data_IF_999152132481
#
_entry.id   IF_999152132481
#
_cell.length_a   1.000
_cell.length_b   1.000
_cell.length_c   1.000
_cell.angle_alpha   90.00
_cell.angle_beta   90.00
_cell.angle_gamma   90.00
#
_symmetry.space_group_name_H-M   'P 1'
#
loop_
_entity.id
_entity.type
_entity.pdbx_description
1 polymer ?
#
# COMPACT_ATOMS: atom_id res chain seq x y z
N UNK A 1 -4.22 7.69 4.30
CA UNK A 1 -3.10 6.91 3.82
C UNK A 1 -2.42 7.92 4.82
N UNK A 2 -2.48 8.14 6.41
CA UNK A 2 -1.69 9.08 7.06
C UNK A 2 -0.67 8.29 8.04
N UNK A 3 -0.97 6.63 8.18
CA UNK A 3 -0.65 5.66 9.10
C UNK A 3 -0.04 4.77 8.70
N UNK A 4 0.76 4.76 7.19
CA UNK A 4 1.96 4.00 6.71
C UNK A 4 3.22 3.85 7.52
N UNK A 5 3.52 4.90 8.41
CA UNK A 5 4.90 4.78 9.17
C UNK A 5 4.12 3.67 10.35
N UNK A 6 2.94 3.54 10.95
CA UNK A 6 2.67 2.99 12.32
C UNK A 6 3.28 1.34 12.15
N UNK A 7 3.71 1.09 10.48
CA UNK A 7 3.56 -0.66 10.43
C UNK A 7 4.84 -0.78 9.33
N UNK A 8 5.48 0.37 9.12
CA UNK A 8 7.02 0.87 8.53
C UNK A 8 6.47 0.27 6.59
N UNK A 9 5.60 -0.46 6.38
CA UNK A 9 5.04 -0.33 4.66
C UNK A 9 3.49 -1.12 5.00
N UNK A 10 3.08 -0.60 3.59
CA UNK A 10 1.88 -1.26 3.92
C UNK A 10 1.53 -1.93 2.19
N UNK A 11 0.94 -2.65 2.59
CA UNK A 11 0.98 -3.99 1.02
C UNK A 11 -0.37 -3.84 0.40
N UNK A 12 -0.79 -3.42 -0.65
CA UNK A 12 -1.22 -3.09 -1.50
C UNK A 12 -1.80 -4.01 -2.70
N UNK A 13 -3.04 -4.64 -2.73
CA UNK A 13 -3.18 -5.21 -4.04
C UNK A 13 -4.26 -4.49 -5.18
N UNK A 14 -3.53 -4.74 -6.20
CA UNK A 14 -4.43 -3.63 -7.20
C UNK A 14 -4.69 -4.38 -8.43
N UNK A 15 -6.10 -4.43 -8.96
CA UNK A 15 -6.17 -4.58 -10.40
C UNK A 15 -5.56 -3.59 -10.89
N UNK A 16 -4.27 -3.70 -11.50
CA UNK A 16 -3.19 -3.53 -12.48
C UNK A 16 -3.64 -2.63 -13.77
N UNK A 17 -4.16 -1.48 -13.85
CA UNK A 17 -4.38 -0.41 -15.26
C UNK A 17 -3.34 -1.37 -16.46
N UNK A 18 -3.95 -1.57 -17.65
CA UNK A 18 -2.85 -1.39 -18.71
C UNK A 18 -2.04 -0.62 -18.52
N UNK A 19 -2.19 0.95 -18.29
CA UNK A 19 -2.45 2.34 -18.64
C UNK A 19 -1.05 2.91 -17.58
N UNK A 20 -0.78 1.72 -16.27
CA UNK A 20 -0.27 2.13 -15.39
C UNK A 20 1.28 1.47 -15.70
N UNK A 21 0.95 -0.05 -17.01
CA UNK A 21 2.81 -0.49 -17.57
C UNK A 21 3.41 0.56 -18.46
N UNK A 22 2.18 1.65 -19.09
CA UNK A 22 2.88 2.61 -20.07
C UNK A 22 3.51 3.51 -19.83
N UNK A 23 2.84 4.52 -18.14
CA UNK A 23 3.09 5.31 -17.19
C UNK A 23 4.04 4.73 -16.79
N UNK A 24 4.72 3.54 -15.75
CA UNK A 24 5.80 3.44 -15.86
C UNK A 24 6.89 2.86 -16.44
N UNK A 25 6.67 2.59 -17.76
CA UNK A 25 7.67 2.68 -18.71
C UNK A 25 8.19 4.43 -19.32
N UNK A 26 7.65 5.04 -19.69
CA UNK A 26 7.49 6.23 -19.73
C UNK A 26 8.21 7.23 -18.15
N UNK A 27 8.41 6.20 -17.56
CA UNK A 27 8.53 7.11 -15.80
C UNK A 27 7.30 8.50 -15.30
N UNK A 28 6.32 8.11 -15.77
CA UNK A 28 5.46 9.11 -14.78
C UNK A 28 4.91 8.53 -14.39
N UNK A 29 4.07 9.59 -13.38
CA UNK A 29 3.63 9.09 -12.10
C UNK A 29 2.06 8.45 -12.19
N UNK A 30 1.87 7.35 -11.36
CA UNK A 30 0.84 6.36 -11.50
C UNK A 30 -0.54 7.10 -11.20
N UNK A 31 -1.10 7.13 -12.57
CA UNK A 31 -2.42 8.02 -12.49
C UNK A 31 -3.85 7.34 -13.20
N UNK A 32 -4.75 8.07 -13.32
CA UNK A 32 -6.04 7.32 -13.41
C UNK A 32 -6.20 7.47 -14.65
N UNK A 33 -5.95 7.24 -15.90
CA UNK A 33 -5.98 7.40 -17.17
C UNK A 33 -7.19 7.07 -17.79
N UNK A 34 -8.41 7.59 -18.72
CA UNK A 34 -9.46 7.38 -19.84
C UNK A 34 -8.66 5.97 -20.60
N UNK A 35 -9.20 4.64 -20.63
CA UNK A 35 -9.24 3.86 -21.70
C UNK A 35 -8.35 2.62 -21.05
N UNK A 36 -8.17 2.65 -19.81
CA UNK A 36 -7.53 1.60 -18.97
C UNK A 36 -8.42 0.51 -18.92
N UNK A 37 -7.51 -0.89 -19.38
CA UNK A 37 -8.43 -2.06 -18.87
C UNK A 37 -7.46 -2.66 -18.24
N UNK A 38 -8.02 -3.64 -17.45
CA UNK A 38 -7.43 -4.84 -16.30
C UNK A 38 -5.96 -4.95 -17.31
N UNK A 39 -4.87 -5.21 -16.66
CA UNK A 39 -3.60 -5.94 -17.45
C UNK A 39 -3.95 -7.38 -16.12
N UNK A 40 -4.40 -7.73 -15.11
CA UNK A 40 -4.69 -8.40 -14.34
C UNK A 40 -3.82 -8.00 -12.58
N UNK A 41 -3.92 -8.96 -11.53
CA UNK A 41 -3.63 -8.40 -10.21
C UNK A 41 -2.14 -8.05 -10.18
N UNK A 42 -1.88 -7.11 -9.80
CA UNK A 42 -0.57 -6.78 -9.14
C UNK A 42 0.18 -6.49 -7.28
N UNK A 43 0.78 -6.55 -7.13
CA UNK A 43 0.94 -6.42 -5.50
C UNK A 43 2.29 -5.15 -5.59
N UNK A 44 1.77 -4.22 -4.68
CA UNK A 44 3.01 -3.11 -4.33
C UNK A 44 3.21 -3.10 -2.93
N UNK A 45 4.52 -2.21 -2.34
CA UNK A 45 4.83 -2.18 -1.08
C UNK A 45 5.00 -0.82 -0.68
N UNK A 46 3.56 0.03 -0.20
CA UNK A 46 3.63 1.36 -0.35
C UNK A 46 4.64 1.55 1.41
N UNK A 47 5.75 2.58 1.05
CA UNK A 47 6.65 2.53 2.11
C UNK A 47 6.78 4.09 1.97
N UNK A 48 6.41 5.17 1.38
CA UNK A 48 6.74 6.31 1.98
C UNK A 48 5.25 7.64 1.60
N UNK A 49 5.65 9.11 1.83
CA UNK A 49 4.30 9.50 0.97
C UNK A 49 5.59 10.97 1.06
N UNK A 50 6.24 11.33 -0.09
CA UNK A 50 7.19 12.46 -0.18
C UNK A 50 6.50 13.21 -1.41
N UNK A 51 5.29 14.17 -1.11
CA UNK A 51 4.47 14.45 -1.74
C UNK A 51 3.31 13.27 -2.42
N UNK A 52 3.93 12.52 -3.34
CA UNK A 52 2.76 11.01 -4.30
C UNK A 52 3.02 10.23 -2.77
N UNK A 53 2.60 9.49 -2.70
CA UNK A 53 2.72 8.08 -2.17
C UNK A 53 4.06 7.21 -3.08
N UNK A 54 4.71 6.75 -2.55
CA UNK A 54 5.56 5.79 -3.12
C UNK A 54 5.19 4.55 -2.92
N UNK A 55 5.49 3.29 -3.73
CA UNK A 55 5.58 2.43 -3.89
C UNK A 55 6.67 1.91 -4.48
N UNK A 56 7.15 0.21 -3.43
CA UNK A 56 8.13 -0.19 -4.40
C UNK A 56 7.33 -1.21 -5.83
N UNK A 57 8.30 -0.96 -6.89
CA UNK A 57 7.70 -1.80 -7.96
C UNK A 57 8.67 -1.98 -8.95
N UNK A 58 8.91 -3.43 -9.98
CA UNK A 58 9.42 -3.20 -11.05
C UNK A 58 11.04 -2.75 -10.25
N UNK A 59 11.88 -3.11 -9.20
CA UNK A 59 12.47 -2.94 -9.05
C UNK A 59 13.14 -1.33 -8.12
N UNK A 60 12.46 -0.62 -8.85
CA UNK A 60 12.70 0.76 -7.77
C UNK A 60 11.10 1.30 -7.07
N UNK A 61 11.21 2.55 -6.30
CA UNK A 61 10.64 3.13 -5.66
C UNK A 61 9.34 3.96 -7.24
N UNK A 62 8.73 4.09 -7.21
CA UNK A 62 7.38 4.98 -8.36
C UNK A 62 6.45 5.55 -7.87
N UNK A 63 6.16 6.77 -8.17
CA UNK A 63 5.19 7.50 -7.62
C UNK A 63 3.87 7.47 -8.21
N UNK A 64 2.66 7.37 -7.03
CA UNK A 64 1.39 7.07 -7.37
C UNK A 64 0.80 8.19 -6.42
N UNK A 65 -0.63 8.80 -7.12
CA UNK A 65 -1.47 9.19 -6.76
C UNK A 65 -2.67 8.81 -5.77
N UNK A 66 -3.27 9.60 -5.31
CA UNK A 66 -3.86 8.93 -4.06
C UNK A 66 -5.43 8.23 -4.93
N UNK A 67 -5.92 8.90 -6.14
CA UNK A 67 -7.05 8.53 -6.83
C UNK A 67 -6.80 7.00 -7.85
N UNK A 68 -5.08 6.80 -7.70
CA UNK A 68 -4.65 5.79 -8.00
C UNK A 68 -5.11 4.42 -7.52
N UNK A 69 -5.13 5.02 -6.19
CA UNK A 69 -5.27 3.85 -5.26
C UNK A 69 -6.70 3.71 -4.44
N UNK A 70 -7.32 4.51 -4.81
CA UNK A 70 -8.96 4.36 -4.65
C UNK A 70 -9.50 3.73 -5.52
N UNK A 71 -8.83 4.22 -7.00
CA UNK A 71 -9.80 3.73 -8.16
C UNK A 71 -9.07 1.96 -8.16
N UNK A 72 -7.93 1.59 -7.64
CA UNK A 72 -7.67 0.10 -8.51
C UNK A 72 -7.13 -0.36 -7.54
N UNK A 73 -6.97 -0.14 -6.02
CA UNK A 73 -6.34 -0.90 -4.82
C UNK A 73 -8.20 -1.65 -4.47
N UNK A 74 -7.87 -3.33 -4.32
CA UNK A 74 -8.76 -4.39 -3.44
C UNK A 74 -8.33 -4.34 -2.32
N UNK A 75 -7.54 -4.73 -1.70
CA UNK A 75 -6.86 -4.73 -0.61
C UNK A 75 -5.37 -4.41 -0.16
N UNK A 76 -5.54 -3.61 1.05
CA UNK A 76 -4.47 -2.83 1.94
C UNK A 76 -4.16 -3.79 3.01
N UNK A 77 -3.16 -4.41 3.32
CA UNK A 77 -2.70 -5.28 4.33
C UNK A 77 -1.44 -4.78 5.25
N UNK A 78 -1.27 -4.67 6.21
CA UNK A 78 -0.03 -4.46 7.05
C UNK A 78 1.13 -5.72 7.55
N UNK A 79 2.03 -5.72 7.98
CA UNK A 79 2.56 -6.70 8.05
C UNK A 79 3.28 -6.80 10.04
N UNK A 80 2.54 -7.72 11.02
CA UNK A 80 2.89 -7.84 12.10
C UNK A 80 3.63 -8.62 11.95
N UNK A 81 4.76 -8.66 12.87
CA UNK A 81 5.87 -9.90 13.17
C UNK A 81 5.63 -9.85 14.91
N UNK A 82 5.68 -11.33 15.46
CA UNK A 82 6.15 -11.48 16.59
C UNK A 82 7.17 -10.76 17.08
N UNK A 83 8.07 -11.13 16.74
CA UNK A 83 9.94 -9.96 17.09
C UNK A 83 9.50 -8.47 16.85
N UNK A 84 8.55 -7.73 16.71
CA UNK A 84 7.93 -6.61 16.52
C UNK A 84 6.91 -6.13 17.54
N UNK A 85 6.42 -7.27 17.91
CA UNK A 85 5.56 -7.39 19.34
C UNK A 85 6.67 -7.62 20.39
N UNK A 86 6.95 -6.83 21.20
CA UNK A 86 8.02 -7.33 22.49
C UNK A 86 6.95 -7.54 23.50
N UNK A 87 7.11 -8.46 24.82
CA UNK A 87 6.43 -8.78 25.98
C UNK A 87 5.13 -8.06 26.37
N UNK A 88 5.03 -6.68 25.67
CA UNK A 88 4.04 -5.74 25.77
C UNK A 88 3.41 -4.81 24.70
N UNK A 89 4.25 -4.61 24.08
CA UNK A 89 3.78 -3.69 22.39
C UNK A 89 5.04 -3.68 21.80
N UNK A 90 4.39 -3.17 20.41
CA UNK A 90 5.51 -2.66 19.21
C UNK A 90 6.36 -1.20 19.70
N UNK A 91 6.73 -0.97 18.75
CA UNK A 91 7.78 0.63 19.60
C UNK A 91 6.70 1.62 18.72
N UNK A 92 5.91 1.21 17.80
CA UNK A 92 4.31 1.99 17.91
C UNK A 92 3.54 2.49 18.56
N UNK A 93 3.73 1.22 19.85
CA UNK A 93 2.64 1.25 20.74
C UNK A 93 1.33 -0.16 20.66
N UNK A 94 2.00 -0.65 19.53
CA UNK A 94 0.48 -1.06 19.18
C UNK A 94 0.81 -3.12 20.38
N UNK A 95 -0.20 -3.48 20.77
CA UNK A 95 -0.38 -4.80 21.85
C UNK A 95 -1.59 -5.51 21.15
N UNK A 96 -1.15 -6.90 20.38
CA UNK A 96 -1.77 -7.70 19.50
C UNK A 96 -3.15 -8.10 19.98
N UNK A 97 -3.42 -7.87 21.03
CA UNK A 97 -4.80 -8.10 21.61
C UNK A 97 -5.81 -6.97 21.53
N UNK A 98 -4.95 -5.73 21.68
CA UNK A 98 -5.51 -4.15 20.93
C UNK A 98 -5.69 -4.18 19.69
N UNK A 99 -4.70 -4.83 18.88
CA UNK A 99 -4.62 -5.09 17.05
C UNK A 99 -6.37 -6.35 16.47
N UNK A 100 -6.58 -7.49 17.54
CA UNK A 100 -7.34 -8.50 17.62
C UNK A 100 -8.99 -7.83 17.70
N UNK A 101 -8.44 -6.74 18.89
CA UNK A 101 -10.28 -6.20 19.07
C UNK A 101 -10.37 -5.15 18.50
N UNK A 102 -9.68 -4.15 17.49
CA UNK A 102 -9.95 -3.15 16.75
C UNK A 102 -10.27 -3.86 15.38
N UNK A 103 -10.00 -5.04 15.12
CA UNK A 103 -10.09 -6.05 14.04
C UNK A 103 -11.54 -6.45 14.05
N UNK A 104 -11.90 -6.70 14.83
CA UNK A 104 -13.40 -7.48 15.52
C UNK A 104 -14.80 -6.27 15.51
N UNK A 105 -13.95 -5.09 15.50
CA UNK A 105 -14.97 -3.84 15.48
C UNK A 105 -15.43 -3.06 13.75
N UNK A 106 -14.13 -4.04 13.02
CA UNK A 106 -14.80 -3.60 11.57
C UNK A 106 -15.08 -4.25 10.59
N UNK A 107 -16.18 -5.42 11.32
CA UNK A 107 -17.02 -6.12 10.37
C UNK A 107 -18.60 -5.98 11.30
#
# INVERSE_FOLDING_TARGET
YVAAWLFGAVGIGLDLPTTAIEQFDARHVWDVSPGATSAGGHYVSLVARRGFVEVVTWGRTHPVTPRFIQQYADEAIVYITPDRLTTTASPEGFAMSQLIDDLAQLN
#
